data_IF_984556690804
#
_entry.id   IF_984556690804
#
_cell.length_a   1.000
_cell.length_b   1.000
_cell.length_c   1.000
_cell.angle_alpha   90.00
_cell.angle_beta   90.00
_cell.angle_gamma   90.00
#
_symmetry.space_group_name_H-M   'P 1'
#
loop_
_entity.id
_entity.type
_entity.pdbx_description
1 polymer ?
#
# COMPACT_ATOMS: atom_id res chain seq x y z
N UNK A 1 -30.69 -8.21 9.92
CA UNK A 1 -28.85 -7.42 11.13
C UNK A 1 -28.25 -7.96 10.17
N UNK A 2 -27.63 -6.75 9.88
CA UNK A 2 -26.27 -7.31 8.95
C UNK A 2 -25.51 -7.11 9.49
N UNK A 3 -24.19 -8.14 9.77
CA UNK A 3 -23.27 -8.78 10.76
C UNK A 3 -21.84 -7.68 9.91
N UNK A 4 -21.44 -6.48 11.05
CA UNK A 4 -20.31 -6.27 9.83
C UNK A 4 -19.40 -7.36 9.37
N UNK A 5 -19.32 -7.61 8.63
CA UNK A 5 -18.21 -8.01 7.26
C UNK A 5 -16.90 -7.41 8.10
N UNK A 6 -16.18 -8.10 8.68
CA UNK A 6 -14.79 -7.85 9.06
C UNK A 6 -13.80 -7.79 7.68
N UNK A 7 -13.91 -6.32 7.03
CA UNK A 7 -12.85 -6.13 5.75
C UNK A 7 -11.45 -6.18 6.13
N UNK A 8 -10.93 -7.08 5.90
CA UNK A 8 -9.47 -7.94 5.76
C UNK A 8 -8.80 -7.14 4.38
N UNK A 9 -8.01 -6.57 4.84
CA UNK A 9 -7.25 -5.76 3.93
C UNK A 9 -5.46 -6.60 4.13
N UNK A 10 -5.55 -6.82 2.61
CA UNK A 10 -3.88 -6.96 2.79
C UNK A 10 -2.52 -6.04 1.73
N UNK A 11 -1.69 -5.86 2.54
CA UNK A 11 -0.55 -5.27 2.42
C UNK A 11 -0.39 -5.48 0.41
N UNK A 12 0.13 -4.97 -0.05
CA UNK A 12 0.79 -4.95 -1.22
C UNK A 12 2.43 -5.67 -1.50
N UNK A 13 2.27 -6.83 -2.65
CA UNK A 13 3.05 -7.44 -2.45
C UNK A 13 4.46 -7.03 -2.84
N UNK A 14 5.30 -7.08 -2.11
CA UNK A 14 6.88 -6.35 -1.98
C UNK A 14 7.09 -5.15 -1.06
N UNK A 15 5.37 -4.77 -0.56
CA UNK A 15 5.80 -3.80 0.56
C UNK A 15 7.10 -3.88 1.72
N UNK A 16 7.03 -5.57 2.11
CA UNK A 16 8.31 -5.80 3.13
C UNK A 16 9.82 -5.83 2.21
N UNK A 17 9.87 -5.98 1.22
CA UNK A 17 11.01 -5.85 0.73
C UNK A 17 11.26 -4.55 -0.36
N UNK A 18 10.40 -3.70 -0.53
CA UNK A 18 10.79 -2.14 -0.64
C UNK A 18 11.18 -1.78 0.83
N UNK A 19 10.92 -2.03 1.59
CA UNK A 19 11.30 -1.32 3.40
C UNK A 19 12.13 -1.95 3.55
N UNK A 20 12.80 -3.07 3.64
CA UNK A 20 13.84 -3.19 3.37
C UNK A 20 15.11 -3.14 2.52
N UNK A 21 14.75 -2.68 1.25
CA UNK A 21 16.01 -1.94 -0.04
C UNK A 21 16.26 -0.54 0.78
N UNK A 22 15.20 0.20 1.62
CA UNK A 22 14.75 1.60 2.52
C UNK A 22 15.91 1.29 3.54
N UNK A 23 16.25 0.19 3.95
CA UNK A 23 17.13 -0.05 5.75
C UNK A 23 16.40 -0.20 6.32
N UNK A 24 14.95 -0.25 6.58
CA UNK A 24 13.87 -0.79 7.15
C UNK A 24 13.55 -1.67 7.44
N UNK A 25 13.76 -2.67 8.50
CA UNK A 25 13.09 -4.10 8.60
C UNK A 25 12.05 -4.22 9.17
N UNK A 26 10.85 -5.01 8.56
CA UNK A 26 9.45 -5.49 9.15
C UNK A 26 9.19 -5.06 10.66
N UNK A 27 10.78 -5.65 11.59
CA UNK A 27 10.17 -6.27 12.94
C UNK A 27 10.28 -4.59 13.60
N UNK A 28 11.28 -3.50 13.02
CA UNK A 28 10.83 -2.28 13.46
C UNK A 28 9.90 -1.76 13.74
N UNK A 29 9.42 -1.76 12.13
CA UNK A 29 7.58 -1.24 12.18
C UNK A 29 7.16 -1.46 12.92
N UNK A 30 7.04 -2.93 13.01
CA UNK A 30 5.61 -3.67 14.23
C UNK A 30 5.91 -3.39 15.71
N UNK A 31 7.56 -2.97 16.04
CA UNK A 31 7.92 -2.73 17.37
C UNK A 31 7.19 -1.07 17.63
N UNK A 32 7.68 -0.37 16.26
CA UNK A 32 6.98 1.04 16.52
C UNK A 32 5.40 1.18 16.40
N UNK A 33 4.30 0.46 15.72
CA UNK A 33 3.50 0.06 15.45
C UNK A 33 2.92 -0.62 17.13
N UNK A 34 3.56 -0.99 18.00
CA UNK A 34 3.34 -1.82 19.22
C UNK A 34 2.61 -3.18 18.47
N UNK A 35 2.46 -3.57 17.30
CA UNK A 35 1.95 -4.68 17.28
C UNK A 35 2.48 -6.47 17.01
N UNK A 36 1.94 -6.91 17.13
CA UNK A 36 2.56 -8.59 17.68
C UNK A 36 3.35 -8.82 16.03
N UNK A 37 4.75 -9.15 16.11
CA UNK A 37 5.53 -9.59 14.58
C UNK A 37 5.03 -10.82 13.77
N UNK A 38 4.16 -11.86 14.82
CA UNK A 38 3.30 -12.63 13.81
C UNK A 38 2.49 -12.03 12.61
N UNK A 39 2.15 -10.64 12.60
CA UNK A 39 1.39 -10.13 11.84
C UNK A 39 1.81 -9.83 10.81
N UNK A 40 3.34 -8.95 10.47
CA UNK A 40 4.06 -9.46 9.63
C UNK A 40 3.83 -10.46 8.61
N UNK A 41 3.74 -11.88 9.19
CA UNK A 41 3.19 -12.42 8.57
C UNK A 41 2.23 -13.29 8.11
N UNK A 42 1.02 -12.19 8.45
CA UNK A 42 -0.30 -12.77 8.43
C UNK A 42 -0.86 -12.28 6.98
N UNK A 43 -1.37 -12.85 6.08
CA UNK A 43 -1.73 -13.00 4.44
C UNK A 43 -2.69 -11.69 4.40
N UNK A 44 -3.52 -11.06 5.74
CA UNK A 44 -4.57 -10.27 5.63
C UNK A 44 -4.96 -9.83 7.39
N UNK A 45 -4.89 -8.76 7.33
CA UNK A 45 -5.80 -8.11 9.05
C UNK A 45 -6.40 -6.86 8.66
N UNK A 46 -7.41 -6.91 9.95
CA UNK A 46 -8.05 -5.86 10.07
C UNK A 46 -7.83 -4.55 9.75
N UNK A 47 -8.55 -3.51 9.76
CA UNK A 47 -8.15 -1.82 8.95
C UNK A 47 -7.29 -1.23 10.09
N UNK A 48 -7.34 -1.34 11.39
CA UNK A 48 -6.51 -0.75 12.36
C UNK A 48 -5.01 -1.12 12.29
N UNK A 49 -4.27 -2.45 11.79
CA UNK A 49 -3.20 -2.50 11.65
C UNK A 49 -2.61 -1.83 10.60
N UNK A 50 -3.05 -1.81 9.48
CA UNK A 50 -2.77 -1.11 8.20
C UNK A 50 -2.46 0.33 8.46
N UNK A 51 -2.97 1.09 9.22
CA UNK A 51 -3.13 2.46 9.77
C UNK A 51 -1.63 2.46 10.86
N UNK A 52 -2.00 1.84 11.77
CA UNK A 52 -0.91 1.53 12.11
C UNK A 52 0.61 1.32 11.74
N UNK A 53 0.45 0.44 10.91
CA UNK A 53 1.93 0.34 10.08
C UNK A 53 2.43 1.69 9.25
N UNK A 54 1.17 2.28 8.73
CA UNK A 54 1.64 3.10 8.08
C UNK A 54 2.29 4.45 8.75
N UNK A 55 1.55 4.64 9.76
CA UNK A 55 1.83 5.60 11.10
C UNK A 55 3.55 5.53 11.38
N UNK A 56 3.95 4.61 11.69
CA UNK A 56 4.80 3.79 12.36
C UNK A 56 6.08 3.84 10.97
N UNK A 57 5.68 3.65 10.05
CA UNK A 57 6.85 3.95 9.05
C UNK A 57 6.99 5.51 9.14
N UNK A 58 6.00 6.23 8.43
CA UNK A 58 5.97 7.52 9.10
C UNK A 58 6.84 8.12 10.04
N UNK A 59 6.16 7.52 11.07
CA UNK A 59 7.20 8.36 12.55
C UNK A 59 8.79 7.76 12.46
N UNK A 60 9.03 6.70 11.70
CA UNK A 60 10.73 6.15 11.71
C UNK A 60 11.48 6.97 10.36
N UNK A 61 10.79 7.66 9.92
CA UNK A 61 11.41 8.37 8.57
C UNK A 61 11.43 10.03 9.48
N UNK A 62 10.37 10.27 9.85
CA UNK A 62 10.19 11.14 10.62
C UNK A 62 9.92 12.83 10.16
N UNK A 63 9.53 12.15 8.46
CA UNK A 63 9.68 13.57 7.52
C UNK A 63 8.43 12.74 6.08
N UNK A 64 7.17 13.21 6.23
CA UNK A 64 6.21 12.45 5.49
C UNK A 64 6.30 12.51 4.16
N UNK A 65 6.60 13.66 3.23
CA UNK A 65 7.18 13.89 2.39
C UNK A 65 8.30 12.56 1.64
N UNK A 66 9.43 12.92 2.68
CA UNK A 66 10.34 12.08 2.50
C UNK A 66 10.17 10.58 2.33
N UNK A 67 9.38 10.15 3.19
CA UNK A 67 8.72 8.78 3.67
C UNK A 67 7.82 8.27 1.56
N UNK A 68 7.40 9.27 1.66
CA UNK A 68 6.55 9.03 0.60
C UNK A 68 6.95 9.01 -0.75
N UNK A 69 8.32 10.00 -0.86
CA UNK A 69 9.40 9.67 -1.80
C UNK A 69 9.90 8.14 -1.71
N UNK A 70 10.97 8.48 -0.43
CA UNK A 70 11.45 7.12 -0.49
C UNK A 70 10.63 5.38 -1.32
N UNK A 71 9.43 5.50 -0.69
CA UNK A 71 8.51 4.16 -0.41
C UNK A 71 8.53 4.42 -2.25
N UNK A 72 7.90 5.91 -2.93
CA UNK A 72 7.90 4.90 -4.33
C UNK A 72 8.60 4.88 -5.33
N UNK A 73 10.28 5.27 -4.62
CA UNK A 73 11.21 4.91 -5.45
C UNK A 73 11.94 3.92 -5.20
N UNK A 74 11.59 3.13 -3.73
CA UNK A 74 12.11 1.95 -3.76
C UNK A 74 10.89 0.41 -3.99
N UNK A 75 9.93 1.11 -4.37
CA UNK A 75 8.43 -0.25 -4.49
C UNK A 75 8.93 -0.72 -6.23
N UNK A 76 9.35 -1.58 -6.14
CA UNK A 76 9.73 -2.35 -7.69
C UNK A 76 8.23 -2.62 -8.94
N UNK A 77 8.08 -2.15 -9.34
CA UNK A 77 7.65 -2.16 -10.45
C UNK A 77 6.93 -3.28 -10.83
N UNK A 78 7.61 -4.30 -10.89
CA UNK A 78 7.68 -5.73 -10.97
C UNK A 78 6.22 -6.09 -10.22
N UNK A 79 6.13 -5.95 -9.03
CA UNK A 79 5.09 -5.73 -8.07
C UNK A 79 3.43 -5.04 -8.23
N UNK A 80 3.81 -4.13 -9.27
CA UNK A 80 2.59 -3.00 -9.52
C UNK A 80 1.65 -3.94 -10.50
N UNK A 81 0.57 -3.55 -9.96
CA UNK A 81 -0.83 -4.35 -11.11
C UNK A 81 -0.44 -4.29 -12.88
N UNK A 82 -0.71 -4.93 -13.79
CA UNK A 82 -0.42 -4.07 -15.15
C UNK A 82 -1.27 -3.07 -15.06
N UNK A 83 -2.04 -2.75 -14.35
CA UNK A 83 -3.12 -1.21 -14.47
C UNK A 83 -2.39 -0.54 -13.77
N UNK A 84 -1.93 -0.25 -12.88
CA UNK A 84 -0.63 0.61 -12.64
C UNK A 84 0.44 1.22 -13.85
N UNK A 85 1.37 -0.41 -14.14
CA UNK A 85 2.05 -0.37 -15.08
C UNK A 85 1.86 0.55 -16.17
N UNK A 86 0.93 0.48 -16.84
CA UNK A 86 0.44 1.21 -18.11
C UNK A 86 0.25 2.44 -18.31
N UNK A 87 0.56 3.19 -16.92
CA UNK A 87 0.52 4.49 -16.53
C UNK A 87 2.19 4.86 -16.86
N UNK A 88 3.52 3.95 -16.52
CA UNK A 88 4.67 4.24 -16.66
C UNK A 88 5.04 4.33 -18.22
N UNK A 89 3.85 3.51 -19.03
CA UNK A 89 4.34 3.51 -20.48
C UNK A 89 3.53 4.51 -21.31
N UNK A 90 2.88 5.93 -20.47
CA UNK A 90 2.38 6.73 -21.49
C UNK A 90 3.35 7.74 -22.21
N UNK A 91 3.12 8.40 -22.86
CA UNK A 91 3.49 9.47 -24.13
C UNK A 91 4.29 10.99 -22.78
N UNK A 92 3.24 11.01 -22.03
CA UNK A 92 3.02 12.34 -21.45
C UNK A 92 2.19 12.46 -19.92
N UNK A 93 2.67 13.07 -19.36
CA UNK A 93 1.93 13.21 -17.55
C UNK A 93 0.35 13.30 -17.56
N UNK A 94 -0.19 13.54 -19.13
CA UNK A 94 -1.54 14.01 -18.61
C UNK A 94 -2.11 12.65 -19.52
N UNK A 95 -1.20 12.25 -20.30
CA UNK A 95 -1.94 10.44 -20.72
C UNK A 95 -1.42 9.79 -19.23
N UNK A 96 -0.75 9.42 -18.84
CA UNK A 96 -0.65 8.81 -17.38
C UNK A 96 -2.02 9.05 -16.69
N UNK A 97 -2.13 10.32 -15.70
CA UNK A 97 -3.00 10.74 -15.41
C UNK A 97 -4.54 10.13 -15.43
N UNK A 98 -4.37 10.07 -16.78
CA UNK A 98 -6.14 9.61 -17.56
C UNK A 98 -5.70 8.09 -17.88
N UNK A 99 -4.67 7.27 -17.68
CA UNK A 99 -4.82 5.73 -17.64
C UNK A 99 -5.48 5.81 -16.15
N UNK A 100 -4.68 6.22 -15.34
CA UNK A 100 -4.63 6.48 -13.85
C UNK A 100 -6.09 6.37 -13.14
N UNK A 101 -6.48 7.05 -13.59
CA UNK A 101 -8.18 7.73 -13.34
C UNK A 101 -8.53 6.63 -14.12
N UNK A 102 -8.88 6.01 -15.04
CA UNK A 102 -9.93 5.03 -15.83
C UNK A 102 -9.83 3.41 -14.96
N UNK A 103 -8.29 3.53 -15.00
CA UNK A 103 -7.70 1.82 -13.85
C UNK A 103 -8.07 2.02 -12.63
N UNK A 104 -8.49 3.07 -12.20
CA UNK A 104 -8.49 3.20 -10.74
C UNK A 104 -10.09 2.43 -10.36
N UNK A 105 -10.74 2.65 -11.26
CA UNK A 105 -12.05 2.02 -11.32
C UNK A 105 -12.30 0.22 -11.30
N UNK A 106 -11.13 0.14 -12.06
CA UNK A 106 -11.03 -1.84 -12.65
C UNK A 106 -10.02 -2.51 -11.28
N UNK A 107 -8.85 -1.54 -10.57
CA UNK A 107 -8.66 -2.12 -9.71
C UNK A 107 -9.38 -2.43 -8.04
N UNK A 108 -10.61 -1.67 -8.16
CA UNK A 108 -11.93 -2.10 -6.79
C UNK A 108 -12.31 -3.52 -7.40
N UNK A 109 -12.50 -3.96 -8.75
CA UNK A 109 -13.21 -5.33 -8.87
C UNK A 109 -12.08 -6.16 -8.60
N UNK A 110 -11.11 -6.30 -8.15
CA UNK A 110 -9.82 -7.24 -7.72
C UNK A 110 -9.95 -7.18 -5.69
N UNK A 111 -10.98 -6.13 -5.26
CA UNK A 111 -10.65 -5.70 -3.80
C UNK A 111 -12.42 -5.41 -3.83
N UNK A 112 -13.02 -6.19 -3.82
CA UNK A 112 -14.57 -6.40 -3.95
C UNK A 112 -15.50 -5.42 -2.80
N UNK A 113 -15.18 -5.53 -1.95
CA UNK A 113 -15.75 -4.60 -0.38
C UNK A 113 -14.66 -3.29 -0.18
N UNK A 114 -13.45 -2.49 -0.96
CA UNK A 114 -13.33 -1.21 -0.94
C UNK A 114 -14.48 -0.55 -2.16
N UNK A 115 -15.07 -0.08 -1.46
CA UNK A 115 -16.08 0.93 -2.37
C UNK A 115 -15.90 2.12 -1.82
N UNK A 116 -15.15 3.04 -3.03
CA UNK A 116 -14.28 3.75 -3.52
C UNK A 116 -15.84 4.77 -3.60
N UNK A 117 -16.74 5.39 -2.42
CA UNK A 117 -17.46 6.22 -2.70
C UNK A 117 -17.14 7.31 -2.63
N UNK A 118 -16.82 8.10 -3.53
CA UNK A 118 -16.43 9.80 -3.81
C UNK A 118 -14.89 9.64 -4.48
N UNK A 119 -14.62 9.53 -5.69
CA UNK A 119 -13.76 10.70 -7.04
C UNK A 119 -14.90 11.70 -6.20
#
# INVERSE_FOLDING_TARGET
MISPTVERIQLAPGFWSSLRRLGIEARDIARQAQLPTSLIQQPSFTIEPYFAIWQAYSDLIGDVGTAIVKLATAFETAHYPPSALSTFHARDYREALTRMSRYKQLCLTDYPNFTCRKC
#
